data_IF_236615119834
#
_entry.id   IF_236615119834
#
_cell.length_a   1.000
_cell.length_b   1.000
_cell.length_c   1.000
_cell.angle_alpha   90.00
_cell.angle_beta   90.00
_cell.angle_gamma   90.00
#
_symmetry.space_group_name_H-M   'P 1'
#
loop_
_entity.id
_entity.type
_entity.pdbx_description
1 polymer ?
#
# COMPACT_ATOMS: atom_id res chain seq x y z
N UNK A 1 -13.60 -14.78 21.47
CA UNK A 1 -13.44 -15.15 20.21
C UNK A 1 -12.39 -14.52 19.25
N UNK A 2 -11.12 -15.34 18.80
CA UNK A 2 -10.35 -14.22 17.82
C UNK A 2 -10.97 -13.95 16.70
N UNK A 3 -11.28 -12.45 17.12
CA UNK A 3 -11.42 -11.96 15.65
C UNK A 3 -10.15 -11.66 14.36
N UNK A 4 -9.94 -13.09 13.66
CA UNK A 4 -9.16 -13.16 12.50
C UNK A 4 -9.24 -11.85 11.35
N UNK A 5 -8.20 -11.40 11.50
CA UNK A 5 -7.86 -10.21 10.64
C UNK A 5 -8.02 -10.34 9.65
N UNK A 6 -9.59 -10.49 8.49
CA UNK A 6 -10.25 -11.22 7.62
C UNK A 6 -9.71 -10.41 6.02
N UNK A 7 -9.20 -9.41 6.05
CA UNK A 7 -9.37 -8.82 4.86
C UNK A 7 -7.85 -9.16 4.10
N UNK A 8 -7.04 -9.99 4.62
CA UNK A 8 -5.92 -10.86 3.78
C UNK A 8 -6.05 -12.26 3.62
N UNK A 9 -7.11 -13.18 4.11
CA UNK A 9 -7.32 -14.70 4.40
C UNK A 9 -7.49 -14.79 2.85
N UNK A 10 -8.15 -14.04 1.69
CA UNK A 10 -8.32 -14.52 0.37
C UNK A 10 -7.45 -13.70 -1.01
N UNK A 11 -7.57 -14.29 -1.59
CA UNK A 11 -6.71 -13.11 -3.09
C UNK A 11 -7.73 -12.01 -3.15
N UNK A 12 -6.94 -11.00 -2.87
CA UNK A 12 -8.14 -9.87 -3.60
C UNK A 12 -7.82 -9.42 -4.83
N UNK A 13 -6.75 -10.16 -5.98
CA UNK A 13 -6.48 -9.56 -7.03
C UNK A 13 -7.53 -10.38 -7.86
N UNK A 14 -8.24 -11.39 -7.66
CA UNK A 14 -9.23 -12.17 -7.82
C UNK A 14 -10.81 -12.01 -6.95
N UNK A 15 -10.78 -11.61 -5.89
CA UNK A 15 -11.90 -11.51 -4.88
C UNK A 15 -12.19 -10.22 -4.45
N UNK A 16 -13.12 -9.57 -5.07
CA UNK A 16 -13.07 -8.03 -4.66
C UNK A 16 -13.85 -8.02 -3.29
N UNK A 17 -13.42 -6.98 -2.63
CA UNK A 17 -13.51 -6.91 -1.21
C UNK A 17 -14.49 -5.68 -0.97
N UNK A 18 -15.66 -5.78 -0.43
CA UNK A 18 -16.98 -4.74 0.17
C UNK A 18 -16.54 -4.43 1.27
N UNK A 19 -15.32 -3.55 1.27
CA UNK A 19 -15.40 -3.09 2.65
C UNK A 19 -16.56 -1.54 3.12
N UNK A 20 -17.42 -1.79 2.41
CA UNK A 20 -18.56 -0.46 3.26
C UNK A 20 -19.89 -1.44 3.83
N UNK A 21 -19.82 -2.54 4.48
CA UNK A 21 -20.76 -3.46 5.41
C UNK A 21 -19.30 -3.96 6.48
N UNK A 22 -18.30 -3.51 6.53
CA UNK A 22 -17.43 -3.76 7.62
C UNK A 22 -17.94 -3.12 9.07
N UNK A 23 -18.51 -4.16 9.64
CA UNK A 23 -18.60 -3.86 10.74
C UNK A 23 -17.99 -3.10 11.74
N UNK A 24 -18.21 -2.49 13.17
CA UNK A 24 -17.16 -1.65 13.81
C UNK A 24 -16.99 -2.51 14.91
N UNK A 25 -15.41 -3.10 15.02
CA UNK A 25 -15.14 -3.84 16.30
C UNK A 25 -14.00 -3.24 17.18
N UNK A 26 -14.68 -2.10 17.21
CA UNK A 26 -13.18 -1.15 18.29
C UNK A 26 -11.94 -1.35 18.61
N UNK A 27 -11.19 -1.29 19.72
CA UNK A 27 -9.96 -1.29 19.49
C UNK A 27 -9.47 -2.45 19.02
N UNK A 28 -10.04 -3.57 19.17
CA UNK A 28 -9.59 -4.78 18.92
C UNK A 28 -9.00 -5.72 17.60
N UNK A 29 -10.18 -4.45 16.70
CA UNK A 29 -9.66 -4.29 15.51
C UNK A 29 -7.77 -3.69 14.94
N UNK A 30 -7.72 -3.18 15.88
CA UNK A 30 -6.14 -2.01 15.85
C UNK A 30 -5.34 -3.07 16.06
N UNK A 31 -5.81 -3.82 17.34
CA UNK A 31 -4.70 -4.94 17.97
C UNK A 31 -4.56 -6.15 16.77
N UNK A 32 -5.95 -6.74 15.97
CA UNK A 32 -6.20 -7.87 15.03
C UNK A 32 -5.08 -7.28 13.76
N UNK A 33 -5.10 -5.71 13.32
CA UNK A 33 -4.51 -5.18 12.08
C UNK A 33 -3.32 -5.36 12.38
N UNK A 34 -2.38 -4.66 13.55
CA UNK A 34 -1.41 -4.12 13.82
C UNK A 34 -0.61 -6.04 13.76
N UNK A 35 -1.21 -7.23 14.48
CA UNK A 35 -0.68 -8.14 14.67
C UNK A 35 -0.87 -9.09 13.13
N UNK A 36 -1.57 -8.83 12.10
CA UNK A 36 -1.94 -9.35 10.88
C UNK A 36 -0.35 -9.19 9.91
N UNK A 37 -0.15 -7.39 10.11
CA UNK A 37 1.05 -7.05 9.39
C UNK A 37 2.39 -7.52 10.09
N UNK A 38 2.34 -7.56 11.40
CA UNK A 38 3.75 -8.38 12.28
C UNK A 38 3.87 -9.81 11.96
N UNK A 39 2.55 -10.77 12.18
CA UNK A 39 2.83 -12.01 11.37
C UNK A 39 3.17 -12.18 9.85
N UNK A 40 2.60 -11.38 9.20
CA UNK A 40 3.33 -11.50 7.75
C UNK A 40 4.55 -10.73 7.70
N UNK A 41 5.58 -9.73 8.24
CA UNK A 41 6.95 -9.62 8.00
C UNK A 41 7.44 -11.21 8.72
N UNK A 42 7.16 -11.23 9.79
CA UNK A 42 7.89 -12.57 10.09
C UNK A 42 7.50 -13.86 9.25
N UNK A 43 6.70 -13.89 8.43
CA UNK A 43 5.88 -15.10 7.61
C UNK A 43 7.21 -14.76 6.47
N UNK A 44 7.72 -13.60 6.17
CA UNK A 44 8.49 -13.69 4.76
C UNK A 44 10.26 -13.03 5.17
N UNK A 45 10.04 -13.53 6.56
CA UNK A 45 11.67 -13.62 6.95
C UNK A 45 12.25 -11.71 7.78
N UNK A 46 10.92 -11.41 8.18
CA UNK A 46 11.19 -9.85 8.18
C UNK A 46 10.65 -9.51 9.44
N UNK A 47 11.26 -8.55 10.06
CA UNK A 47 10.52 -8.23 11.33
C UNK A 47 10.35 -6.42 11.32
N UNK A 48 9.11 -6.13 12.20
CA UNK A 48 8.92 -4.75 12.13
C UNK A 48 9.98 -4.17 12.73
N UNK A 49 10.22 -2.69 12.29
CA UNK A 49 11.37 -2.18 12.91
C UNK A 49 10.95 -0.15 12.87
N UNK A 50 10.40 0.19 13.96
CA UNK A 50 9.86 1.33 13.86
C UNK A 50 10.23 2.55 12.84
N UNK A 51 9.81 3.03 11.83
CA UNK A 51 11.02 3.74 11.02
C UNK A 51 10.28 5.46 11.81
N UNK A 52 11.26 6.33 11.38
CA UNK A 52 10.90 7.32 12.78
C UNK A 52 10.58 8.63 10.69
N UNK A 53 9.93 9.52 11.12
CA UNK A 53 9.35 10.83 10.85
C UNK A 53 10.09 10.74 9.57
N UNK A 54 11.25 10.86 9.57
CA UNK A 54 11.78 11.64 8.48
C UNK A 54 12.69 10.41 7.38
N UNK A 55 11.82 9.34 7.69
CA UNK A 55 12.54 8.95 5.99
C UNK A 55 12.35 9.20 4.79
N UNK A 56 12.61 10.04 4.19
CA UNK A 56 12.04 10.15 2.89
C UNK A 56 12.03 9.15 1.89
N UNK A 57 10.94 8.82 1.15
CA UNK A 57 10.59 8.33 -0.04
C UNK A 57 11.19 8.63 -0.93
N UNK A 58 12.71 8.41 -1.60
CA UNK A 58 13.24 9.28 -2.58
C UNK A 58 14.20 7.96 -2.96
N UNK A 59 14.83 7.87 -4.06
CA UNK A 59 16.08 7.30 -4.47
C UNK A 59 15.14 5.18 -3.64
N UNK A 60 14.36 5.42 -3.94
CA UNK A 60 13.74 4.18 -3.76
C UNK A 60 14.36 2.72 -4.54
N UNK A 61 14.12 3.67 -6.06
CA UNK A 61 15.04 2.49 -7.56
C UNK A 61 16.52 2.18 -6.54
N UNK A 62 17.54 2.91 -6.60
CA UNK A 62 18.64 2.83 -6.63
C UNK A 62 18.74 1.70 -5.45
N UNK A 63 18.17 2.62 -4.12
CA UNK A 63 18.47 1.78 -2.87
C UNK A 63 17.96 0.22 -2.39
N UNK A 64 16.82 -0.40 -3.42
CA UNK A 64 16.48 -1.21 -3.45
C UNK A 64 16.84 -2.38 -4.75
N UNK A 65 17.14 -1.48 -5.72
CA UNK A 65 17.70 -2.53 -7.22
C UNK A 65 16.16 -2.91 -8.09
N UNK A 66 15.52 -1.78 -7.74
CA UNK A 66 14.16 -2.44 -8.28
C UNK A 66 13.66 -1.74 -9.96
N UNK A 67 14.82 -1.68 -10.04
CA UNK A 67 14.63 -0.96 -11.68
C UNK A 67 14.02 -1.85 -12.63
N UNK A 68 14.74 -3.25 -12.54
CA UNK A 68 14.85 -4.93 -13.23
C UNK A 68 12.95 -5.00 -13.25
N UNK A 69 12.68 -4.96 -12.22
CA UNK A 69 11.25 -5.01 -11.54
C UNK A 69 10.02 -4.45 -12.60
N UNK A 70 10.77 -3.10 -12.60
CA UNK A 70 9.51 -2.32 -13.57
C UNK A 70 9.74 -1.65 -15.22
N UNK A 71 9.04 -3.68 -16.05
CA UNK A 71 9.33 -3.67 -16.98
C UNK A 71 8.03 -2.97 -17.67
N UNK A 72 6.71 -2.73 -17.27
CA UNK A 72 5.64 -2.08 -17.98
C UNK A 72 5.66 -0.59 -18.01
N UNK A 73 5.00 -0.02 -18.58
CA UNK A 73 4.80 1.52 -18.98
C UNK A 73 4.67 2.20 -17.55
N UNK A 74 3.20 1.12 -16.67
CA UNK A 74 2.47 1.59 -15.45
C UNK A 74 3.68 1.50 -14.51
N UNK A 75 4.72 0.34 -14.64
CA UNK A 75 5.34 -0.07 -13.42
C UNK A 75 6.81 1.50 -13.47
N UNK A 76 6.88 1.67 -14.61
CA UNK A 76 8.25 2.55 -14.78
C UNK A 76 7.79 4.43 -14.32
N UNK A 77 6.08 4.79 -15.04
CA UNK A 77 5.76 5.97 -14.33
C UNK A 77 5.94 5.98 -12.92
N UNK A 78 5.21 4.80 -12.21
CA UNK A 78 5.14 4.77 -10.83
C UNK A 78 6.61 4.78 -9.86
N UNK A 79 7.71 3.90 -11.01
CA UNK A 79 9.26 4.52 -10.41
C UNK A 79 9.26 5.69 -10.69
N UNK A 80 9.00 6.34 -11.69
CA UNK A 80 9.62 7.82 -11.72
C UNK A 80 8.72 9.06 -10.65
N UNK A 81 7.79 8.63 -10.67
CA UNK A 81 6.53 9.21 -9.55
C UNK A 81 7.46 9.00 -8.23
N UNK A 82 8.29 8.09 -7.65
CA UNK A 82 8.38 7.73 -6.45
C UNK A 82 9.49 8.50 -5.79
N UNK A 83 10.63 8.28 -6.79
CA UNK A 83 11.66 9.14 -6.90
C UNK A 83 11.85 10.71 -7.36
N UNK A 84 10.80 11.02 -7.80
CA UNK A 84 10.48 12.58 -8.08
C UNK A 84 10.00 13.41 -6.90
N UNK A 85 10.40 14.23 -6.33
CA UNK A 85 10.07 15.56 -5.33
C UNK A 85 8.64 16.19 -5.84
N UNK A 86 8.73 16.71 -7.08
CA UNK A 86 7.64 17.13 -7.80
C UNK A 86 6.29 16.08 -8.41
N UNK A 87 5.96 15.13 -7.68
CA UNK A 87 5.02 14.06 -8.29
C UNK A 87 4.08 14.96 -9.05
N UNK A 88 3.53 14.29 -10.25
CA UNK A 88 2.10 14.34 -10.66
C UNK A 88 1.39 14.30 -10.35
N UNK A 89 0.92 15.00 -9.10
CA UNK A 89 -0.32 14.88 -8.49
C UNK A 89 -1.82 14.19 -9.54
N UNK A 90 -2.32 14.83 -10.65
CA UNK A 90 -3.07 14.62 -11.41
C UNK A 90 -3.17 13.19 -11.45
N UNK A 91 -2.11 12.94 -12.37
CA UNK A 91 -1.67 11.24 -12.64
C UNK A 91 -1.94 10.31 -11.23
N UNK A 92 -1.48 10.92 -10.13
CA UNK A 92 -1.92 9.59 -9.20
C UNK A 92 -3.36 9.79 -8.50
N UNK A 93 -4.07 11.26 -8.67
CA UNK A 93 -5.70 11.52 -8.73
C UNK A 93 -6.35 10.33 -9.63
N UNK A 94 -5.38 9.93 -10.73
CA UNK A 94 -6.63 9.74 -11.45
C UNK A 94 -6.33 7.80 -11.65
N UNK A 95 -5.15 7.43 -11.23
CA UNK A 95 -5.33 5.85 -10.93
C UNK A 95 -5.89 5.50 -9.42
N UNK A 96 -5.86 6.38 -8.72
CA UNK A 96 -6.56 6.47 -7.41
C UNK A 96 -7.76 5.90 -7.63
N UNK A 97 -8.44 7.05 -8.51
CA UNK A 97 -10.11 6.70 -8.98
C UNK A 97 -10.15 5.33 -9.59
N UNK A 98 -8.96 5.00 -10.67
CA UNK A 98 -9.34 4.08 -11.20
C UNK A 98 -9.32 2.73 -10.56
N UNK A 99 -8.34 3.10 -9.37
CA UNK A 99 -8.04 1.69 -8.64
C UNK A 99 -9.25 1.26 -7.30
N UNK A 100 -10.42 2.61 -7.25
CA UNK A 100 -11.09 2.37 -6.06
C UNK A 100 -11.92 2.12 -7.08
N UNK A 101 -12.16 2.00 -8.49
CA UNK A 101 -13.61 1.75 -8.99
C UNK A 101 -12.87 -0.06 -9.45
N UNK A 102 -12.39 0.07 -10.01
CA UNK A 102 -11.86 -1.20 -10.69
C UNK A 102 -11.04 -2.75 -9.65
N UNK A 103 -10.25 -1.74 -8.01
CA UNK A 103 -9.13 -2.89 -7.47
C UNK A 103 -8.15 -3.43 -8.29
N UNK A 104 -7.82 -2.52 -9.65
CA UNK A 104 -6.35 -3.18 -9.85
C UNK A 104 -5.61 -2.46 -10.44
N UNK A 105 -4.40 -2.67 -10.86
CA UNK A 105 -3.76 -1.33 -11.50
C UNK A 105 -3.19 -2.25 -12.54
N UNK A 106 -3.62 -2.08 -13.70
CA UNK A 106 -3.19 -2.71 -15.09
C UNK A 106 -1.74 -2.11 -15.64
N UNK A 107 -1.29 -2.83 -16.43
CA UNK A 107 0.46 -2.65 -16.88
C UNK A 107 0.26 -1.35 -17.65
N UNK A 108 -0.86 -1.16 -18.53
CA UNK A 108 -1.25 0.10 -19.25
C UNK A 108 -1.92 0.93 -18.98
N UNK A 109 -2.34 2.53 -19.52
CA UNK A 109 -2.97 2.97 -19.26
C UNK A 109 -3.15 4.05 -20.59
N UNK A 110 -4.27 4.32 -21.63
CA UNK A 110 -3.98 5.29 -22.43
C UNK A 110 -4.23 7.22 -22.10
N UNK A 111 -4.63 8.07 -22.93
CA UNK A 111 -4.40 9.17 -21.99
C UNK A 111 -5.95 9.38 -21.31
N UNK A 112 -6.68 8.60 -21.41
CA UNK A 112 -7.99 8.58 -20.79
C UNK A 112 -7.95 7.32 -19.88
N UNK A 113 -6.58 7.60 -19.10
CA UNK A 113 -6.76 6.60 -17.93
C UNK A 113 -7.49 5.13 -18.38
N UNK A 114 -8.00 4.62 -19.55
CA UNK A 114 -9.09 3.46 -19.62
C UNK A 114 -7.40 2.41 -19.91
N UNK A 115 -7.43 0.93 -19.86
CA UNK A 115 -6.80 0.16 -19.99
C UNK A 115 -6.12 -0.29 -20.92
N UNK A 116 -4.75 -0.18 -21.91
CA UNK A 116 -4.79 -0.47 -22.68
C UNK A 116 -4.07 -2.19 -22.59
N UNK A 117 -4.07 -2.49 -21.69
CA UNK A 117 -3.22 -4.07 -20.97
C UNK A 117 -4.71 -4.96 -20.43
N UNK A 118 -4.49 -5.98 -20.50
CA UNK A 118 -5.46 -6.62 -19.41
C UNK A 118 -4.55 -7.25 -18.43
N UNK A 119 -3.42 -7.10 -18.35
CA UNK A 119 -2.63 -7.76 -17.35
C UNK A 119 -2.50 -6.62 -16.28
N UNK A 120 -2.93 -6.93 -14.94
CA UNK A 120 -2.62 -6.14 -13.77
C UNK A 120 -2.36 -7.25 -12.20
N UNK A 121 -1.40 -8.21 -12.44
CA UNK A 121 -1.42 -9.46 -11.69
C UNK A 121 0.26 -8.45 -11.42
N UNK A 122 0.85 -7.35 -11.81
CA UNK A 122 2.15 -7.26 -11.52
C UNK A 122 1.91 -6.58 -9.54
N UNK A 123 2.79 -7.22 -8.94
CA UNK A 123 2.58 -6.75 -7.78
C UNK A 123 3.29 -5.49 -7.52
N UNK A 124 4.41 -5.36 -8.18
CA UNK A 124 5.08 -3.72 -7.94
C UNK A 124 4.38 -2.71 -8.43
N UNK A 125 3.41 -2.56 -9.31
CA UNK A 125 2.29 -1.71 -9.17
C UNK A 125 1.69 -1.28 -8.12
N UNK A 126 0.89 -2.25 -7.50
CA UNK A 126 0.27 -2.01 -6.26
C UNK A 126 1.60 -1.68 -4.90
N UNK A 127 2.50 -2.19 -4.91
CA UNK A 127 3.33 -1.85 -3.72
C UNK A 127 4.11 -0.44 -3.66
N UNK A 128 4.65 -0.09 -5.15
CA UNK A 128 4.70 1.25 -5.54
C UNK A 128 3.73 2.50 -5.58
N UNK A 129 2.57 2.29 -5.97
CA UNK A 129 1.53 3.08 -6.05
C UNK A 129 1.30 2.97 -4.03
N UNK A 130 1.01 1.69 -3.55
CA UNK A 130 0.83 2.22 -1.72
C UNK A 130 1.95 3.27 -1.23
N UNK A 131 3.22 3.13 -1.49
CA UNK A 131 4.29 3.76 -1.11
C UNK A 131 3.88 5.20 -1.47
N UNK A 132 3.62 5.82 -3.20
CA UNK A 132 3.54 7.39 -3.14
C UNK A 132 2.41 7.55 -2.38
N UNK A 133 1.28 6.90 -2.19
CA UNK A 133 0.34 7.58 -1.52
C UNK A 133 0.40 7.59 -0.14
N UNK A 134 1.08 6.99 1.07
CA UNK A 134 1.69 6.83 1.82
C UNK A 134 2.32 8.27 2.26
N UNK A 135 3.27 8.16 0.94
CA UNK A 135 4.18 9.79 0.99
C UNK A 135 3.50 10.86 1.20
N UNK A 136 2.11 10.90 -0.06
CA UNK A 136 1.56 12.00 -0.06
C UNK A 136 0.34 12.25 0.62
N UNK A 137 0.23 11.10 1.79
CA UNK A 137 -0.75 11.36 3.24
C UNK A 137 0.22 11.86 3.69
N UNK A 138 1.40 12.26 4.06
CA UNK A 138 2.29 12.74 5.38
C UNK A 138 2.01 14.17 4.90
N UNK A 139 2.00 14.78 3.96
CA UNK A 139 1.98 15.83 3.78
C UNK A 139 -0.16 16.56 3.15
N UNK A 140 -0.90 15.84 3.72
CA UNK A 140 -2.45 16.39 3.75
C UNK A 140 -2.94 15.38 4.68
N UNK A 141 -4.36 15.58 5.17
CA UNK A 141 -5.00 15.17 6.14
C UNK A 141 -6.32 14.68 4.68
N UNK A 142 -5.53 14.02 4.17
CA UNK A 142 -6.80 13.16 3.11
C UNK A 142 -6.53 11.47 3.54
N UNK A 143 -7.39 11.34 4.35
CA UNK A 143 -7.74 9.86 4.59
C UNK A 143 -8.34 8.80 3.34
N UNK A 144 -8.24 9.43 2.30
CA UNK A 144 -8.52 8.52 1.44
C UNK A 144 -7.20 8.06 0.66
N UNK A 145 -6.32 8.88 0.64
CA UNK A 145 -4.83 7.80 0.38
C UNK A 145 -4.13 7.10 0.96
N UNK A 146 -4.66 6.98 2.73
CA UNK A 146 -3.95 6.18 3.84
C UNK A 146 -5.09 4.94 3.44
N UNK A 147 -6.75 5.34 3.49
CA UNK A 147 -7.45 4.04 3.59
C UNK A 147 -7.29 3.80 1.84
N UNK A 148 -6.48 3.74 0.82
CA UNK A 148 -6.60 3.32 -0.57
C UNK A 148 -5.02 2.34 -0.53
N UNK A 149 -3.94 3.15 0.68
CA UNK A 149 -3.03 2.58 1.10
C UNK A 149 -3.08 1.09 1.73
N UNK A 150 -4.21 1.14 2.63
CA UNK A 150 -4.48 0.09 3.24
C UNK A 150 -4.97 -1.16 2.81
N UNK A 151 -5.90 -0.49 1.41
CA UNK A 151 -6.52 -1.84 0.88
C UNK A 151 -5.83 -2.35 -0.26
N UNK A 152 -4.68 -1.56 -0.75
CA UNK A 152 -3.05 -2.15 -1.58
C UNK A 152 -2.36 -2.63 -0.65
N UNK A 153 -2.20 -2.50 0.51
CA UNK A 153 -1.24 -3.44 1.57
C UNK A 153 -2.14 -5.23 1.52
N UNK A 154 -3.51 -4.79 1.57
CA UNK A 154 -4.24 -6.13 2.22
C UNK A 154 -4.44 -6.99 0.81
N UNK A 155 -4.33 -6.36 -0.14
CA UNK A 155 -4.27 -6.71 -1.55
C UNK A 155 -2.39 -7.81 -1.28
N UNK A 156 -1.85 -6.54 -1.31
CA UNK A 156 -0.27 -7.41 -0.96
C UNK A 156 -0.19 -8.37 -0.55
N UNK A 157 -0.80 -8.18 0.61
CA UNK A 157 -0.50 -9.58 1.79
C UNK A 157 -1.57 -10.59 1.40
N UNK A 158 -2.36 -10.67 0.93
CA UNK A 158 -3.72 -11.52 0.42
C UNK A 158 -2.55 -12.46 -0.51
N UNK A 159 -2.15 -11.82 -2.06
CA UNK A 159 -1.77 -12.71 -3.07
C UNK A 159 -0.19 -12.35 -2.72
N UNK A 160 0.40 -12.46 -1.40
CA UNK A 160 1.81 -12.87 -1.62
C UNK A 160 2.31 -14.45 -1.79
N UNK A 161 3.05 -14.97 -2.62
CA UNK A 161 3.73 -16.00 -2.42
C UNK A 161 5.12 -16.15 -2.09
N UNK A 162 5.40 -17.25 -1.58
CA UNK A 162 6.85 -17.57 -0.46
C UNK A 162 8.04 -17.72 -1.52
N UNK A 163 7.83 -17.55 -2.81
CA UNK A 163 9.34 -16.93 -3.83
C UNK A 163 9.40 -15.79 -4.58
N UNK A 164 8.34 -15.00 -3.84
CA UNK A 164 9.24 -13.68 -4.59
C UNK A 164 10.51 -13.47 -4.46
N UNK A 165 10.97 -12.47 -5.27
CA UNK A 165 12.28 -12.17 -5.85
C UNK A 165 12.53 -11.35 -4.00
N UNK A 166 13.77 -11.30 -3.77
CA UNK A 166 14.38 -10.04 -2.23
C UNK A 166 13.86 -8.70 -2.60
N UNK A 167 14.14 -8.07 -3.19
CA UNK A 167 13.94 -6.89 -3.84
C UNK A 167 12.26 -6.45 -3.48
N UNK A 168 11.66 -7.18 -4.04
CA UNK A 168 9.97 -6.96 -3.74
C UNK A 168 9.56 -7.11 -2.43
N UNK A 169 10.73 -8.37 -1.47
CA UNK A 169 10.25 -8.22 -0.32
C UNK A 169 10.36 -7.36 0.37
N UNK A 170 11.44 -6.31 -0.01
CA UNK A 170 12.31 -5.19 1.19
C UNK A 170 11.03 -3.96 0.47
N UNK A 171 10.36 -4.31 -0.74
CA UNK A 171 9.41 -2.83 -0.98
C UNK A 171 8.24 -3.27 0.31
N UNK A 172 8.16 -4.45 0.26
CA UNK A 172 6.48 -4.97 0.58
C UNK A 172 7.05 -4.49 2.07
N UNK A 173 8.21 -4.96 3.08
CA UNK A 173 8.33 -4.41 4.37
C UNK A 173 8.21 -2.92 4.23
N UNK A 174 9.24 -2.27 3.82
CA UNK A 174 9.29 -0.60 4.10
C UNK A 174 7.77 0.02 3.37
N UNK A 175 6.72 -1.04 2.62
CA UNK A 175 5.28 -0.45 2.79
C UNK A 175 4.72 -0.65 3.69
N UNK A 176 4.60 -1.91 4.21
CA UNK A 176 4.05 -2.07 5.60
C UNK A 176 4.96 -1.22 7.11
N UNK A 177 5.50 -0.99 6.68
CA UNK A 177 6.23 0.14 7.82
C UNK A 177 6.04 1.53 7.62
N UNK A 178 5.49 2.02 6.84
CA UNK A 178 5.07 3.05 6.33
C UNK A 178 3.44 3.38 6.81
N UNK A 179 3.07 2.33 5.92
CA UNK A 179 1.63 2.06 6.68
C UNK A 179 1.53 2.05 8.51
N UNK A 180 1.85 1.40 9.04
CA UNK A 180 2.03 0.64 10.15
C UNK A 180 2.66 2.32 11.21
N UNK A 181 3.40 3.34 10.49
CA UNK A 181 3.59 4.68 10.65
C UNK A 181 2.75 5.44 11.11
N UNK A 182 1.97 5.46 9.65
CA UNK A 182 0.78 6.49 9.50
C UNK A 182 -0.56 6.05 10.04
N UNK A 183 -0.58 4.36 10.61
CA UNK A 183 -1.76 4.45 11.36
C UNK A 183 -1.66 4.81 12.76
N UNK A 184 -0.39 4.83 13.08
CA UNK A 184 0.06 5.25 14.47
C UNK A 184 0.05 7.00 14.78
N UNK A 185 0.53 7.32 13.95
CA UNK A 185 0.26 8.72 13.81
C UNK A 185 -1.53 8.91 14.30
N UNK A 186 -2.14 8.61 13.35
CA UNK A 186 -3.53 8.62 13.53
C UNK A 186 -4.36 8.51 14.62
N UNK A 187 -3.64 7.17 15.55
CA UNK A 187 -4.06 7.19 16.64
C UNK A 187 -3.72 7.79 17.51
N UNK A 188 -2.57 8.41 17.69
CA UNK A 188 -2.28 9.55 18.64
C UNK A 188 -2.79 10.55 18.36
N UNK A 189 -2.85 11.14 16.99
CA UNK A 189 -3.88 12.00 16.89
C UNK A 189 -5.38 12.41 17.59
N UNK A 190 -6.25 11.03 17.34
CA UNK A 190 -7.43 10.61 18.01
C UNK A 190 -7.27 10.77 19.57
N UNK A 191 -6.23 10.30 20.10
CA UNK A 191 -6.43 10.40 21.58
C UNK A 191 -6.14 11.81 22.04
N UNK A 192 -5.18 12.62 21.71
CA UNK A 192 -5.34 13.72 21.45
C UNK A 192 -6.37 14.52 22.14
N UNK A 193 -7.67 14.62 21.27
CA UNK A 193 -8.65 15.05 20.75
C UNK A 193 -9.63 14.37 21.91
N UNK A 194 -9.58 13.51 22.56
CA UNK A 194 -10.77 13.02 24.07
C UNK A 194 -10.22 13.37 25.22
N UNK A 195 -8.78 14.35 25.21
CA UNK A 195 -8.81 14.82 26.64
C UNK A 195 -8.90 16.68 26.57
N UNK A 196 -9.91 16.98 26.05
CA UNK A 196 -10.78 18.28 26.05
C UNK A 196 -12.01 18.16 26.34
#
# INVERSE_FOLDING_TARGET
MSNTYTYTETDRLITKEHYHYTPWHGIQFLTDYFENRCSFLKKIGLSYTPISNNSPLHNISEKYGIEGLCTTPTSKKLLELIDDTSRDSEWIERLLQRFEVSKRIYSDYDENFKPKSKLYEQLINYILFALILLSEQQNSDNYRYLNTALKLNDLVISTYEKTLEKELKALINISIQFELYSVQCLIEKCQIHEDY
#
